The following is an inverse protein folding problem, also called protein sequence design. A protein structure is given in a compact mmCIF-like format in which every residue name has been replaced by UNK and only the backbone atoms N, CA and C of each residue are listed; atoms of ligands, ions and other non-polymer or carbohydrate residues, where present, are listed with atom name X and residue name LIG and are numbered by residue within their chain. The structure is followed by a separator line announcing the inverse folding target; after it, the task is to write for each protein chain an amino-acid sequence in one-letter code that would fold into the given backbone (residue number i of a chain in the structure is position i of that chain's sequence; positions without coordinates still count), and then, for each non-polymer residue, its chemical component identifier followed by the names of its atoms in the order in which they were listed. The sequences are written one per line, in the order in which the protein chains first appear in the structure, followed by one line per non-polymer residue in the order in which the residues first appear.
data_IF_006738147798
#
_entry.id   IF_006738147798
#
_cell.length_a   1.000
_cell.length_b   1.000
_cell.length_c   1.000
_cell.angle_alpha   90.00
_cell.angle_beta   90.00
_cell.angle_gamma   90.00
#
_symmetry.space_group_name_H-M   'P 1'
#
loop_
_entity.id
_entity.type
_entity.pdbx_description
1 polymer ?
#
# COMPACT_ATOMS: atom_id res chain seq x y z
N UNK A 1 -24.09 13.99 5.25
CA UNK A 1 -24.16 12.43 4.80
C UNK A 1 -23.89 12.59 3.85
N UNK A 2 -22.89 11.53 2.90
CA UNK A 2 -23.05 11.34 1.34
C UNK A 2 -23.55 9.81 1.27
N UNK A 3 -24.31 9.69 0.59
CA UNK A 3 -25.51 8.84 0.39
C UNK A 3 -25.66 8.57 -0.99
N UNK A 4 -24.80 7.23 -1.53
CA UNK A 4 -24.72 7.00 -3.76
C UNK A 4 -25.94 6.29 -3.28
N UNK A 5 -26.48 6.66 -4.70
CA UNK A 5 -27.67 5.29 -4.99
C UNK A 5 -26.92 5.14 -6.21
N UNK A 6 -27.24 3.71 -6.93
CA UNK A 6 -27.09 3.06 -8.48
C UNK A 6 -27.99 2.08 -8.00
N UNK A 7 -28.61 1.44 -9.53
CA UNK A 7 -29.23 0.28 -9.56
C UNK A 7 -28.14 -0.76 -9.19
N UNK A 8 -28.83 -2.03 -8.78
CA UNK A 8 -28.68 -3.02 -7.95
C UNK A 8 -27.11 -2.86 -6.65
N UNK A 9 -27.11 -2.01 -5.97
CA UNK A 9 -26.52 -1.36 -4.79
C UNK A 9 -26.71 -2.43 -3.34
N UNK A 10 -26.28 -3.59 -3.93
CA UNK A 10 -26.60 -4.79 -3.03
C UNK A 10 -26.13 -4.22 -1.59
N UNK A 11 -27.56 -5.15 -0.55
CA UNK A 11 -27.22 -4.58 0.85
C UNK A 11 -26.05 -5.63 1.11
N UNK A 12 -25.14 -5.04 1.05
CA UNK A 12 -23.37 -5.77 0.99
C UNK A 12 -23.75 -6.99 2.14
N UNK A 13 -24.22 -6.11 3.60
CA UNK A 13 -24.34 -7.57 4.27
C UNK A 13 -24.54 -8.83 4.21
N UNK A 14 -25.56 -8.81 3.62
CA UNK A 14 -26.49 -10.36 3.29
C UNK A 14 -25.50 -10.85 2.01
N UNK A 15 -25.23 -9.95 0.83
CA UNK A 15 -23.88 -10.95 0.00
C UNK A 15 -22.67 -11.74 0.97
N UNK A 16 -22.13 -10.36 1.48
CA UNK A 16 -21.18 -10.82 2.85
C UNK A 16 -21.13 -12.01 3.62
N UNK A 17 -22.46 -12.43 3.77
CA UNK A 17 -22.72 -13.68 4.67
C UNK A 17 -22.52 -15.13 3.98
N UNK A 18 -23.09 -14.75 2.84
CA UNK A 18 -23.61 -15.71 1.47
C UNK A 18 -22.02 -16.11 0.99
N UNK A 19 -20.90 -15.32 1.16
CA UNK A 19 -19.57 -15.38 0.58
C UNK A 19 -18.70 -15.77 1.57
N UNK A 20 -18.94 -15.60 3.07
CA UNK A 20 -18.25 -15.67 3.58
C UNK A 20 -18.47 -17.78 4.31
N UNK A 21 -19.94 -17.52 4.04
CA UNK A 21 -20.62 -19.58 3.93
C UNK A 21 -19.64 -20.54 3.22
N UNK A 22 -19.14 -19.82 1.74
CA UNK A 22 -18.37 -20.72 0.50
C UNK A 22 -16.83 -20.55 0.91
N UNK A 23 -16.35 -19.86 1.56
CA UNK A 23 -15.12 -19.24 1.88
C UNK A 23 -14.24 -20.96 2.74
N UNK A 24 -14.44 -22.11 2.74
CA UNK A 24 -14.09 -22.93 3.12
C UNK A 24 -12.51 -23.76 2.74
N UNK A 25 -11.82 -22.92 1.97
CA UNK A 25 -10.95 -23.69 0.92
C UNK A 25 -9.82 -22.78 1.19
N UNK A 26 -9.15 -22.66 2.23
CA UNK A 26 -7.53 -21.49 2.30
C UNK A 26 -6.78 -22.38 3.05
N UNK A 27 -6.06 -22.95 2.27
CA UNK A 27 -4.91 -23.73 3.09
C UNK A 27 -3.03 -22.98 3.20
N UNK A 28 -2.60 -22.91 4.26
CA UNK A 28 -1.64 -22.31 4.50
C UNK A 28 -0.42 -23.49 3.89
N UNK A 29 0.56 -22.75 2.99
CA UNK A 29 1.53 -23.24 2.48
C UNK A 29 2.69 -22.47 3.25
N UNK A 30 3.89 -23.42 3.99
CA UNK A 30 5.01 -23.57 4.09
C UNK A 30 5.89 -23.76 2.82
N UNK A 31 5.61 -22.75 1.80
CA UNK A 31 6.81 -22.61 0.59
C UNK A 31 8.21 -22.94 1.07
N UNK A 32 8.87 -23.91 1.78
CA UNK A 32 9.74 -23.87 2.43
C UNK A 32 10.30 -23.18 3.21
N UNK A 33 9.88 -23.67 4.51
CA UNK A 33 10.04 -23.30 6.09
C UNK A 33 11.10 -23.38 6.62
N UNK A 34 12.61 -23.67 5.84
CA UNK A 34 13.84 -23.81 6.00
C UNK A 34 14.32 -22.95 4.70
N UNK A 35 15.03 -21.53 5.34
CA UNK A 35 16.45 -21.12 4.54
C UNK A 35 17.07 -22.17 3.98
N UNK A 36 18.26 -22.78 3.28
CA UNK A 36 19.11 -23.47 3.35
C UNK A 36 19.92 -22.93 4.39
N UNK A 37 19.97 -22.33 5.90
CA UNK A 37 20.48 -21.71 6.71
C UNK A 37 19.46 -21.30 7.89
N UNK A 38 19.38 -21.64 9.50
CA UNK A 38 19.04 -21.31 10.29
C UNK A 38 18.91 -20.06 10.72
N UNK A 39 17.60 -19.56 10.27
CA UNK A 39 17.68 -17.97 10.91
C UNK A 39 16.71 -18.20 12.25
N UNK A 40 18.06 -18.24 13.42
CA UNK A 40 17.96 -17.78 14.89
C UNK A 40 16.77 -16.72 15.12
N UNK A 41 15.32 -16.46 15.34
CA UNK A 41 14.58 -15.82 15.56
C UNK A 41 14.70 -14.97 17.20
N UNK A 42 14.84 -14.01 17.34
CA UNK A 42 14.94 -13.19 18.88
C UNK A 42 13.74 -12.16 18.65
N UNK A 43 13.21 -11.81 18.56
CA UNK A 43 12.41 -10.55 18.70
C UNK A 43 10.69 -10.41 19.43
N UNK A 44 10.67 -9.49 20.42
CA UNK A 44 9.29 -9.78 21.40
C UNK A 44 8.24 -9.74 20.93
N UNK A 45 7.90 -11.03 20.03
CA UNK A 45 6.05 -11.06 19.73
C UNK A 45 6.37 -12.45 19.37
N UNK A 46 6.26 -13.93 20.02
CA UNK A 46 7.01 -14.88 19.68
C UNK A 46 6.16 -15.55 18.33
N UNK A 47 5.04 -15.07 18.40
CA UNK A 47 4.26 -15.76 17.45
C UNK A 47 3.37 -15.54 16.14
N UNK A 48 4.03 -13.91 16.03
CA UNK A 48 3.24 -13.09 14.29
C UNK A 48 4.45 -13.92 13.20
N UNK A 49 3.30 -14.25 12.24
CA UNK A 49 4.03 -14.68 11.10
C UNK A 49 3.52 -13.83 10.04
N UNK A 50 4.25 -12.64 9.21
CA UNK A 50 3.49 -12.23 8.39
C UNK A 50 2.81 -12.98 6.55
N UNK A 51 2.00 -12.55 5.98
CA UNK A 51 1.25 -13.11 5.42
C UNK A 51 1.06 -12.10 3.92
N UNK A 52 1.20 -13.48 3.19
CA UNK A 52 1.33 -13.19 1.20
C UNK A 52 0.33 -13.49 0.77
N UNK A 53 -1.18 -13.42 0.55
CA UNK A 53 -2.05 -14.23 0.34
C UNK A 53 -1.89 -13.93 -1.30
N UNK A 54 -1.92 -15.27 -1.65
CA UNK A 54 -2.52 -15.22 -3.25
C UNK A 54 -3.70 -15.56 -3.41
N UNK A 55 -4.80 -14.62 -4.26
CA UNK A 55 -6.22 -14.46 -4.38
C UNK A 55 -6.51 -13.23 -4.35
N UNK A 56 -7.76 -13.43 -4.98
CA UNK A 56 -8.33 -11.68 -5.37
C UNK A 56 -8.48 -11.63 -4.11
N UNK A 57 -8.42 -9.99 -3.84
CA UNK A 57 -8.77 -9.13 -3.15
C UNK A 57 -9.67 -9.21 -2.15
N UNK A 58 -10.72 -9.24 -2.91
CA UNK A 58 -12.42 -9.61 -2.37
C UNK A 58 -12.16 -10.63 -1.02
N UNK A 59 -12.33 -11.70 -1.59
CA UNK A 59 -12.46 -12.67 -1.03
C UNK A 59 -11.38 -13.17 0.09
N UNK A 60 -10.19 -12.25 -0.49
CA UNK A 60 -9.02 -12.54 0.75
C UNK A 60 -9.43 -11.81 1.72
N UNK A 61 -10.13 -10.77 1.84
CA UNK A 61 -9.86 -9.38 2.94
C UNK A 61 -11.70 -10.28 3.50
N UNK A 62 -12.41 -10.49 2.98
CA UNK A 62 -13.62 -11.67 3.68
C UNK A 62 -13.30 -12.69 4.33
N UNK A 63 -12.09 -13.54 4.24
CA UNK A 63 -11.91 -14.61 5.03
C UNK A 63 -10.48 -14.20 5.95
N UNK A 64 -9.99 -12.98 6.20
CA UNK A 64 -9.73 -12.21 7.14
C UNK A 64 -10.88 -12.02 7.79
N UNK A 65 -11.54 -11.71 7.92
CA UNK A 65 -13.03 -10.70 8.59
C UNK A 65 -12.92 -11.32 9.56
N UNK A 66 -12.92 -12.70 9.82
CA UNK A 66 -13.57 -12.91 11.38
C UNK A 66 -12.69 -12.91 11.95
N UNK A 67 -11.11 -13.22 11.83
CA UNK A 67 -10.27 -12.72 12.72
C UNK A 67 -9.73 -11.34 12.71
N UNK A 68 -9.48 -10.78 11.69
CA UNK A 68 -8.45 -9.23 11.85
C UNK A 68 -9.53 -8.21 11.80
N UNK A 69 -11.36 -8.27 11.90
CA UNK A 69 -11.94 -7.19 12.15
C UNK A 69 -11.10 -5.95 12.94
N UNK A 70 -11.35 -4.61 12.82
CA UNK A 70 -10.71 -3.72 13.14
C UNK A 70 -9.20 -3.82 13.96
N UNK A 71 -8.37 -4.54 13.20
CA UNK A 71 -7.07 -4.87 13.62
C UNK A 71 -5.62 -4.50 12.56
N UNK A 72 -6.26 -3.62 11.39
CA UNK A 72 -5.38 -3.17 10.98
C UNK A 72 -5.06 -1.82 10.79
N UNK A 73 -3.96 -1.51 11.22
CA UNK A 73 -4.06 -0.34 11.48
C UNK A 73 -3.17 0.84 10.38
N UNK A 74 -2.56 0.68 9.31
CA UNK A 74 -2.47 1.02 8.08
C UNK A 74 -3.32 0.38 6.42
N UNK A 75 -4.04 0.82 5.89
CA UNK A 75 -4.36 0.35 4.56
C UNK A 75 -3.82 0.92 3.21
N UNK A 76 -2.54 0.54 2.77
CA UNK A 76 -2.66 1.15 1.81
C UNK A 76 -2.80 0.39 0.13
N UNK A 77 -3.76 0.85 -0.40
CA UNK A 77 -4.49 0.63 -1.36
C UNK A 77 -3.78 1.26 -3.21
N UNK A 78 -3.63 0.74 -3.82
CA UNK A 78 -3.17 1.13 -5.22
C UNK A 78 -4.22 0.51 -6.51
N UNK A 79 -5.39 0.62 -6.25
CA UNK A 79 -6.49 -0.43 -7.05
C UNK A 79 -6.29 -0.22 -8.71
N UNK A 80 -6.92 -1.07 -9.74
CA UNK A 80 -6.79 -0.46 -10.81
C UNK A 80 -7.50 1.40 -11.18
N UNK A 81 -6.32 1.90 -12.11
CA UNK A 81 -6.82 3.04 -12.12
C UNK A 81 -7.90 3.40 -13.56
N UNK A 82 -8.79 2.24 -13.47
CA UNK A 82 -9.83 2.50 -14.52
C UNK A 82 -8.75 3.05 -16.06
N UNK A 83 -7.40 2.96 -16.59
CA UNK A 83 -6.58 3.47 -17.38
C UNK A 83 -7.27 2.75 -18.67
N UNK A 84 -8.44 1.87 -18.85
CA UNK A 84 -8.81 1.78 -19.78
C UNK A 84 -7.43 0.53 -20.55
N UNK A 85 -6.41 0.28 -20.43
CA UNK A 85 -5.78 -0.50 -20.64
C UNK A 85 -5.32 -2.28 -19.77
N UNK A 86 -4.99 -2.90 -20.28
CA UNK A 86 -4.49 -4.34 -19.61
C UNK A 86 -2.85 -3.97 -19.57
N UNK A 87 -2.66 -4.59 -18.43
CA UNK A 87 -1.07 -4.18 -18.13
C UNK A 87 0.14 -5.84 -18.43
N UNK A 88 0.65 -5.86 -19.11
CA UNK A 88 1.44 -7.06 -19.22
C UNK A 88 2.85 -7.08 -18.85
N UNK A 89 2.87 -8.31 -18.71
CA UNK A 89 4.31 -8.59 -18.48
C UNK A 89 5.11 -9.70 -19.14
N UNK A 90 6.38 -9.74 -19.76
CA UNK A 90 7.58 -10.49 -20.49
C UNK A 90 8.08 -11.09 -19.63
N UNK A 91 7.89 -12.67 -19.37
CA UNK A 91 8.90 -13.28 -18.30
C UNK A 91 9.59 -13.99 -19.02
N UNK A 92 11.30 -14.24 -19.08
CA UNK A 92 12.24 -14.63 -19.28
C UNK A 92 12.73 -16.11 -18.46
N UNK A 93 12.54 -17.20 -18.58
CA UNK A 93 12.71 -18.49 -17.94
C UNK A 93 13.83 -18.97 -18.84
N UNK A 94 15.40 -18.90 -18.05
CA UNK A 94 15.94 -19.80 -18.98
C UNK A 94 16.39 -19.31 -20.21
N UNK A 95 16.44 -20.07 -21.24
CA UNK A 95 15.79 -19.62 -22.98
C UNK A 95 14.85 -19.57 -23.52
N UNK A 96 13.57 -19.75 -22.42
CA UNK A 96 12.71 -19.33 -22.81
C UNK A 96 11.89 -18.28 -22.65
N UNK A 97 10.99 -17.03 -23.81
CA UNK A 97 10.23 -15.95 -23.32
C UNK A 97 8.73 -16.11 -24.03
N UNK A 98 8.25 -15.77 -22.89
CA UNK A 98 7.13 -15.41 -23.26
C UNK A 98 6.22 -14.52 -22.19
N UNK A 99 4.58 -13.76 -23.08
CA UNK A 99 3.94 -12.67 -22.24
C UNK A 99 3.08 -13.31 -21.84
N UNK A 100 2.47 -12.91 -20.75
CA UNK A 100 1.17 -13.31 -19.86
C UNK A 100 1.00 -11.60 -19.53
N UNK A 101 -0.22 -11.59 -18.72
CA UNK A 101 -1.03 -10.69 -18.31
C UNK A 101 -0.22 -10.41 -16.75
N UNK A 102 -0.18 -8.86 -16.21
CA UNK A 102 -0.04 -8.91 -15.17
C UNK A 102 -1.13 -8.62 -14.05
N UNK A 103 -1.88 -7.65 -14.94
CA UNK A 103 -3.22 -7.38 -14.64
C UNK A 103 -4.42 -6.65 -15.38
N UNK A 104 -5.99 -6.84 -15.10
CA UNK A 104 -6.58 -6.44 -15.98
C UNK A 104 -6.81 -4.63 -15.44
N UNK A 105 -6.95 -3.83 -16.08
CA UNK A 105 -7.29 -2.47 -15.66
C UNK A 105 -8.13 -2.08 -17.26
N UNK A 106 -8.74 -2.81 -17.96
CA UNK A 106 -9.79 -2.39 -18.85
C UNK A 106 -11.29 -3.24 -18.55
N UNK A 107 -12.30 -2.19 -18.38
CA UNK A 107 -13.11 -2.94 -17.50
C UNK A 107 -14.20 -2.46 -18.77
N UNK A 108 -14.83 -3.97 -19.46
CA UNK A 108 -15.76 -3.96 -20.84
C UNK A 108 -17.07 -3.23 -20.30
N UNK A 109 -17.87 -3.56 -19.25
CA UNK A 109 -19.07 -3.15 -18.64
C UNK A 109 -18.94 -2.02 -17.81
N UNK A 110 -17.78 -1.04 -18.71
CA UNK A 110 -17.40 0.77 -18.15
C UNK A 110 -17.34 1.35 -16.80
N UNK A 111 -17.68 1.92 -16.38
CA UNK A 111 -16.88 2.84 -14.80
C UNK A 111 -18.03 2.22 -14.15
N UNK A 112 -19.54 1.83 -13.95
CA UNK A 112 -20.39 1.38 -12.77
C UNK A 112 -19.48 0.30 -12.55
N UNK A 113 -19.00 -0.43 -13.16
CA UNK A 113 -19.00 -2.15 -12.59
C UNK A 113 -17.78 -2.03 -12.11
N UNK A 114 -16.63 -0.71 -12.39
CA UNK A 114 -15.31 -0.41 -11.61
C UNK A 114 -15.74 0.28 -10.23
N UNK A 115 -16.53 1.18 -10.18
CA UNK A 115 -17.18 1.69 -8.81
C UNK A 115 -17.76 0.78 -8.10
N UNK A 116 -18.98 -0.21 -8.43
CA UNK A 116 -19.40 -1.49 -7.75
C UNK A 116 -18.44 -2.27 -7.50
N UNK A 117 -17.33 -2.74 -8.02
CA UNK A 117 -16.20 -3.49 -7.57
C UNK A 117 -15.51 -3.01 -6.20
N UNK A 118 -15.34 -1.46 -6.60
CA UNK A 118 -14.18 -0.81 -5.47
C UNK A 118 -15.20 -0.55 -4.28
N UNK A 119 -16.19 -0.07 -4.27
CA UNK A 119 -17.48 0.23 -3.37
C UNK A 119 -17.39 -1.78 -2.29
N UNK A 120 -17.76 -2.10 -3.19
CA UNK A 120 -17.59 -3.71 -2.49
C UNK A 120 -16.11 -3.99 -1.41
N UNK A 121 -15.22 -3.91 -2.54
CA UNK A 121 -13.47 -3.91 -1.53
C UNK A 121 -13.72 -3.00 -0.26
N UNK A 122 -13.95 -1.80 -0.81
CA UNK A 122 -13.68 -0.77 0.21
C UNK A 122 -14.49 -0.68 1.68
N UNK A 123 -15.68 -1.16 1.42
CA UNK A 123 -16.56 -1.98 2.47
C UNK A 123 -15.93 -2.77 3.60
N UNK A 124 -15.54 -3.82 2.71
CA UNK A 124 -14.66 -5.21 3.65
C UNK A 124 -13.89 -4.65 4.14
N UNK A 125 -12.48 -3.58 3.53
CA UNK A 125 -11.51 -3.54 3.82
C UNK A 125 -11.61 -1.84 5.11
N UNK A 126 -12.95 -1.40 5.23
CA UNK A 126 -13.12 -0.05 6.22
C UNK A 126 -13.44 -1.17 7.56
N UNK A 127 -14.07 -2.70 7.06
CA UNK A 127 -14.47 -3.58 8.53
C UNK A 127 -12.60 -4.08 9.44
N UNK A 128 -12.10 -4.40 8.45
CA UNK A 128 -10.80 -5.00 8.78
C UNK A 128 -9.63 -3.98 9.01
N UNK A 129 -10.05 -2.38 9.17
CA UNK A 129 -9.14 -1.22 9.57
C UNK A 129 -9.72 -1.20 11.14
N UNK A 130 -8.38 -1.15 11.97
CA UNK A 130 -8.41 -0.87 13.10
C UNK A 130 -9.14 0.86 13.94
N UNK A 131 -9.68 1.35 15.11
CA UNK A 131 -10.53 2.53 15.39
C UNK A 131 -9.25 3.56 15.09
N UNK A 132 -8.45 3.31 15.37
CA UNK A 132 -6.48 4.22 14.99
C UNK A 132 -6.42 3.83 13.56
N UNK A 133 -7.30 3.51 12.81
CA UNK A 133 -6.36 3.33 11.37
C UNK A 133 -6.54 4.27 10.80
N UNK A 134 -5.80 4.28 9.47
CA UNK A 134 -5.43 5.09 8.35
C UNK A 134 -5.77 4.38 7.06
N UNK A 135 -6.41 4.92 6.12
CA UNK A 135 -6.47 4.29 4.77
C UNK A 135 -5.85 5.38 3.93
N UNK A 136 -4.98 4.88 3.31
CA UNK A 136 -4.61 5.66 2.09
C UNK A 136 -4.50 4.98 0.60
N UNK A 137 -5.56 5.43 -0.21
CA UNK A 137 -5.90 5.36 -1.53
C UNK A 137 -5.42 6.05 -2.74
N UNK A 138 -4.11 5.30 -3.31
CA UNK A 138 -3.93 6.07 -4.74
C UNK A 138 -4.43 6.00 -5.84
N UNK A 139 -4.69 7.17 -6.23
CA UNK A 139 -5.45 6.80 -7.82
C UNK A 139 -5.09 8.34 -8.55
N UNK A 140 -5.09 8.23 -10.00
CA UNK A 140 -4.93 9.26 -11.06
C UNK A 140 -6.53 9.66 -11.05
N UNK A 141 -5.75 10.71 -12.47
CA UNK A 141 -7.20 11.15 -12.75
C UNK A 141 -8.75 10.56 -13.75
N UNK A 142 -8.50 9.83 -13.70
CA UNK A 142 -9.90 9.00 -14.92
C UNK A 142 -10.78 8.41 -13.60
N UNK A 143 -10.44 8.53 -12.32
CA UNK A 143 -11.97 8.24 -11.75
C UNK A 143 -11.64 8.39 -10.30
N UNK A 144 -10.82 9.40 -9.78
CA UNK A 144 -10.50 9.83 -8.39
C UNK A 144 -11.83 10.46 -7.99
N UNK A 145 -12.46 11.14 -8.55
CA UNK A 145 -13.47 12.10 -7.93
C UNK A 145 -14.61 11.22 -7.23
N UNK A 146 -15.16 9.63 -8.08
CA UNK A 146 -16.17 9.21 -7.94
C UNK A 146 -15.39 8.00 -6.54
N UNK A 147 -13.84 7.26 -6.94
CA UNK A 147 -13.32 6.73 -5.64
C UNK A 147 -13.59 7.54 -4.34
N UNK A 148 -13.41 9.25 -4.62
CA UNK A 148 -13.59 10.02 -3.22
C UNK A 148 -15.00 10.24 -2.91
N UNK A 149 -15.99 10.03 -3.36
CA UNK A 149 -17.32 10.03 -3.08
C UNK A 149 -17.60 8.74 -2.07
N UNK A 150 -17.15 7.43 -2.81
CA UNK A 150 -17.34 6.39 -2.23
C UNK A 150 -16.58 6.16 -1.19
N UNK A 151 -15.48 6.92 -0.69
CA UNK A 151 -15.23 7.11 0.39
C UNK A 151 -15.52 8.08 1.90
N UNK A 152 -16.18 9.12 1.04
CA UNK A 152 -16.97 9.76 1.91
C UNK A 152 -18.87 8.77 2.43
N UNK A 153 -18.99 8.30 1.65
CA UNK A 153 -20.01 7.34 2.38
C UNK A 153 -19.40 6.41 3.32
N UNK A 154 -18.76 5.82 2.10
CA UNK A 154 -17.82 4.64 3.50
C UNK A 154 -17.55 5.19 4.70
N UNK A 155 -16.42 5.76 4.93
CA UNK A 155 -16.09 6.14 6.02
C UNK A 155 -16.67 7.67 6.92
N UNK A 156 -17.42 8.41 6.02
CA UNK A 156 -17.75 9.47 6.40
C UNK A 156 -17.37 10.86 5.99
N UNK A 157 -17.60 11.98 5.46
CA UNK A 157 -17.16 12.67 5.80
C UNK A 157 -15.90 13.48 6.40
N UNK A 158 -16.48 13.80 7.38
CA UNK A 158 -15.70 14.23 9.19
C UNK A 158 -14.19 13.19 8.86
N UNK A 159 -14.64 12.30 8.50
CA UNK A 159 -12.88 11.60 8.79
C UNK A 159 -12.20 11.41 7.56
N UNK A 160 -12.63 12.48 6.67
CA UNK A 160 -11.18 13.04 5.62
C UNK A 160 -9.90 13.89 6.24
N UNK A 161 -9.20 12.98 6.00
CA UNK A 161 -7.86 13.54 6.96
C UNK A 161 -7.75 14.37 5.85
N UNK A 162 -6.50 14.31 5.09
CA UNK A 162 -6.16 14.73 3.98
C UNK A 162 -6.70 14.37 2.22
N UNK A 163 -5.35 15.55 1.26
CA UNK A 163 -5.25 14.56 0.09
C UNK A 163 -4.00 14.84 -0.10
N UNK A 164 -3.04 14.09 -0.20
CA UNK A 164 -1.89 13.90 -0.59
C UNK A 164 -1.22 13.85 -2.06
N UNK A 165 -0.78 14.98 -2.59
CA UNK A 165 -0.16 15.07 -3.73
C UNK A 165 1.04 14.42 -3.95
N UNK A 166 1.35 13.49 -4.82
CA UNK A 166 2.38 12.98 -5.39
C UNK A 166 3.38 13.48 -6.70
N UNK A 167 3.61 14.62 -6.27
CA UNK A 167 4.08 14.92 -7.71
C UNK A 167 5.51 14.41 -7.90
N UNK A 168 5.55 14.01 -9.64
CA UNK A 168 7.42 13.47 -10.18
C UNK A 168 7.42 14.15 -10.44
N UNK A 169 8.67 14.33 -10.79
CA UNK A 169 9.80 15.77 -11.65
C UNK A 169 10.21 14.83 -12.93
N UNK A 170 10.15 13.68 -12.99
CA UNK A 170 10.79 12.86 -13.80
C UNK A 170 10.17 11.77 -14.81
N UNK A 171 8.24 12.42 -15.13
CA UNK A 171 7.55 11.35 -16.07
C UNK A 171 7.43 12.41 -16.89
N UNK A 172 8.32 11.69 -18.16
CA UNK A 172 7.76 12.70 -19.68
C UNK A 172 6.19 12.26 -19.78
N UNK A 173 5.67 13.64 -20.13
CA UNK A 173 3.98 13.84 -21.03
C UNK A 173 4.55 13.83 -22.11
N UNK A 174 4.28 13.04 -23.24
CA UNK A 174 3.83 13.16 -24.37
C UNK A 174 2.60 14.22 -24.82
N UNK A 175 2.03 14.60 -24.24
CA UNK A 175 0.50 14.92 -24.61
C UNK A 175 0.50 16.15 -25.32
N UNK A 176 0.38 16.63 -26.31
CA UNK A 176 0.26 18.00 -27.35
C UNK A 176 -0.59 18.75 -26.67
N UNK A 177 -1.74 18.81 -26.34
CA UNK A 177 -2.66 19.52 -25.91
C UNK A 177 -3.21 19.45 -24.71
N UNK A 178 -2.13 19.78 -23.32
CA UNK A 178 -2.32 19.52 -22.73
C UNK A 178 -1.11 19.61 -21.74
N UNK A 179 -1.23 20.09 -20.42
CA UNK A 179 -0.18 20.02 -19.25
C UNK A 179 0.66 19.07 -19.06
N UNK A 180 1.55 18.73 -19.13
CA UNK A 180 1.97 17.60 -18.63
C UNK A 180 1.39 17.03 -17.17
N UNK A 181 0.69 15.84 -16.99
CA UNK A 181 -0.04 15.54 -15.87
C UNK A 181 1.56 14.66 -14.70
N UNK A 182 2.07 15.21 -13.95
CA UNK A 182 2.98 15.61 -13.43
C UNK A 182 2.50 14.77 -11.98
N UNK A 183 1.35 14.63 -11.41
CA UNK A 183 1.53 13.77 -9.94
C UNK A 183 -0.15 13.28 -10.18
N UNK A 184 -0.22 12.26 -9.02
CA UNK A 184 -1.00 11.14 -9.03
C UNK A 184 -2.05 11.95 -7.11
N UNK A 185 -2.80 11.41 -6.59
CA UNK A 185 -3.46 11.93 -5.64
C UNK A 185 -3.51 10.68 -4.81
N UNK A 186 -3.33 10.85 -3.59
CA UNK A 186 -3.70 9.89 -2.48
C UNK A 186 -4.94 10.64 -1.49
N UNK A 187 -5.66 9.91 -1.18
CA UNK A 187 -6.86 10.60 -0.16
C UNK A 187 -6.30 10.07 0.73
N UNK A 188 -6.83 10.13 2.13
CA UNK A 188 -6.35 9.82 3.75
C UNK A 188 -7.84 9.70 4.18
N UNK A 189 -7.94 8.66 4.58
CA UNK A 189 -9.26 8.83 5.74
C UNK A 189 -8.92 7.92 6.81
N UNK A 190 -9.70 8.44 8.24
CA UNK A 190 -9.58 7.59 9.19
C UNK A 190 -10.69 6.56 9.44
N UNK A 191 -10.94 5.76 10.32
CA UNK A 191 -11.79 4.83 10.65
C UNK A 191 -12.35 5.82 11.81
N UNK A 192 -11.51 6.09 12.82
CA UNK A 192 -12.78 7.36 13.34
C UNK A 192 -11.94 9.00 13.94
N UNK A 193 -12.27 9.43 14.70
CA UNK A 193 -11.70 10.69 15.06
C UNK A 193 -10.71 10.63 15.64
N UNK A 194 -10.56 9.32 16.45
CA UNK A 194 -8.81 9.20 17.17
C UNK A 194 -8.27 8.18 16.19
N UNK A 195 -6.67 8.69 15.67
CA UNK A 195 -5.80 7.93 14.71
C UNK A 195 -4.65 8.30 15.15
N UNK A 196 -3.65 7.09 14.37
CA UNK A 196 -2.25 7.41 14.68
C UNK A 196 -1.55 8.53 13.14
N UNK A 197 -1.46 9.51 13.54
CA UNK A 197 -0.66 9.84 12.56
C UNK A 197 0.61 11.24 13.16
N UNK A 198 1.31 10.51 12.55
CA UNK A 198 2.75 10.53 13.58
C UNK A 198 3.37 11.60 12.47
N UNK A 199 3.86 12.77 13.30
CA UNK A 199 4.57 14.22 12.31
C UNK A 199 5.83 14.06 11.87
N UNK A 200 6.22 13.98 10.51
CA UNK A 200 7.55 13.60 9.89
C UNK A 200 7.65 15.25 9.78
N UNK A 201 9.07 15.76 9.80
CA UNK A 201 10.07 16.39 9.62
C UNK A 201 10.58 16.45 8.35
N UNK A 202 11.16 17.19 7.14
CA UNK A 202 12.22 17.08 5.99
C UNK A 202 12.69 18.41 6.25
N UNK A 203 14.09 18.02 5.68
CA UNK A 203 15.07 19.43 5.89
C UNK A 203 14.58 20.62 4.59
N UNK A 204 14.81 21.72 5.01
CA UNK A 204 14.70 22.80 3.89
C UNK A 204 16.12 22.99 3.07
N UNK A 205 15.77 23.68 1.71
CA UNK A 205 16.79 23.46 1.02
C UNK A 205 17.64 24.88 0.89
N UNK A 206 16.92 25.84 2.16
CA UNK A 206 17.97 27.20 2.49
C UNK A 206 17.75 26.94 3.85
N UNK A 207 18.19 27.15 4.96
CA UNK A 207 17.74 27.47 6.30
C UNK A 207 17.29 28.93 6.14
N UNK A 208 16.61 28.94 7.24
CA UNK A 208 15.75 30.26 7.92
C UNK A 208 15.64 30.73 9.28
N UNK A 209 16.14 32.28 9.16
CA UNK A 209 15.70 32.30 10.23
C UNK A 209 14.66 32.46 10.92
N UNK A 210 14.19 32.23 12.25
CA UNK A 210 12.56 32.41 12.85
C UNK A 210 12.87 32.66 13.99
N UNK A 211 11.68 33.78 14.25
CA UNK A 211 11.69 34.32 15.63
C UNK A 211 11.61 32.95 16.75
N UNK A 212 12.14 33.21 17.67
CA UNK A 212 12.14 32.09 18.93
C UNK A 212 11.03 32.28 19.60
N UNK A 213 10.02 31.99 19.70
CA UNK A 213 9.03 32.03 20.54
C UNK A 213 8.73 31.42 21.99
N UNK A 214 8.56 31.41 22.98
CA UNK A 214 8.64 31.69 24.25
C UNK A 214 7.02 31.29 25.12
N UNK A 215 6.63 30.37 26.02
CA UNK A 215 5.35 30.06 26.18
C UNK A 215 5.71 31.45 27.86
N UNK A 216 4.58 32.08 28.07
CA UNK A 216 4.51 33.24 28.97
C UNK A 216 3.34 32.99 29.61
N UNK A 217 2.87 32.88 30.75
CA UNK A 217 1.39 32.82 31.61
C UNK A 217 0.46 32.26 30.27
N UNK A 218 0.69 31.23 29.86
CA UNK A 218 0.16 30.40 28.97
C UNK A 218 -0.18 30.95 27.61
N UNK A 219 1.02 31.62 27.21
CA UNK A 219 0.59 32.83 25.75
C UNK A 219 1.94 32.45 25.32
N UNK A 220 2.14 32.33 23.76
CA UNK A 220 2.86 31.90 22.93
C UNK A 220 3.77 33.34 22.66
N UNK A 221 4.68 34.26 23.27
CA UNK A 221 5.38 35.06 22.87
C UNK A 221 6.44 34.88 22.22
N UNK A 222 6.91 36.19 21.79
CA UNK A 222 8.41 35.85 20.77
C UNK A 222 8.72 36.38 21.81
N UNK A 223 10.22 35.56 21.93
CA UNK A 223 11.50 36.02 23.22
C UNK A 223 12.02 36.98 22.27
N UNK A 224 12.30 37.99 23.49
CA UNK A 224 13.42 38.91 23.76
C UNK A 224 14.55 38.79 24.63
N UNK A 225 15.93 39.21 23.86
CA UNK A 225 16.93 39.39 24.68
C UNK A 225 16.55 40.36 25.97
N UNK A 226 17.97 40.79 26.95
CA UNK A 226 17.70 41.26 28.25
C UNK A 226 17.82 43.05 27.84
N UNK A 227 18.02 43.34 25.91
CA UNK A 227 17.88 44.78 25.58
C UNK A 227 16.31 44.41 24.91
N UNK A 228 15.75 43.73 24.81
CA UNK A 228 14.30 43.80 24.19
C UNK A 228 14.49 43.50 22.85
N UNK A 229 15.43 43.53 22.23
CA UNK A 229 15.60 42.98 20.69
C UNK A 229 14.95 41.33 20.33
N UNK A 230 14.06 41.18 19.49
CA UNK A 230 13.73 39.66 18.64
C UNK A 230 14.47 38.96 18.78
N UNK A 231 14.77 37.78 19.43
CA UNK A 231 15.68 36.66 19.61
C UNK A 231 15.25 35.42 18.10
N UNK A 232 16.29 35.49 17.23
CA UNK A 232 15.86 34.24 15.91
C UNK A 232 16.78 32.76 16.62
N UNK A 233 16.09 31.72 15.76
CA UNK A 233 16.82 30.51 15.84
C UNK A 233 16.75 30.19 14.17
N UNK A 234 18.18 29.70 13.78
CA UNK A 234 18.30 29.19 12.83
C UNK A 234 17.49 27.51 12.65
N UNK A 235 16.22 27.73 11.93
CA UNK A 235 15.51 26.52 11.45
C UNK A 235 16.03 25.32 9.88
N UNK A 236 16.64 24.27 9.77
CA UNK A 236 16.82 23.88 9.24
C UNK A 236 16.04 22.86 8.67
N UNK A 237 14.71 22.79 9.10
CA UNK A 237 13.63 21.46 8.82
C UNK A 237 12.63 21.97 8.73
N UNK A 238 11.32 21.18 7.70
CA UNK A 238 9.64 22.10 7.92
C UNK A 238 9.06 20.63 8.63
N UNK A 239 7.75 20.85 8.73
CA UNK A 239 7.12 19.75 9.28
C UNK A 239 6.68 19.83 7.46
N UNK A 240 6.66 18.16 7.05
CA UNK A 240 6.21 17.59 5.90
C UNK A 240 4.65 18.07 5.61
N UNK A 241 4.80 18.78 4.54
CA UNK A 241 3.53 19.01 3.84
C UNK A 241 2.59 18.10 3.00
N UNK A 242 1.70 18.07 2.62
CA UNK A 242 0.80 16.98 1.50
C UNK A 242 1.59 17.09 -0.11
N UNK A 243 2.31 17.97 -0.62
CA UNK A 243 2.88 18.10 -1.46
C UNK A 243 4.27 17.05 -1.63
N UNK A 244 4.19 15.81 -1.89
CA UNK A 244 5.41 15.50 -2.08
C UNK A 244 6.65 14.89 -3.37
N UNK A 245 7.62 15.66 -3.52
CA UNK A 245 8.40 15.89 -4.24
C UNK A 245 8.90 14.06 -4.45
N UNK A 246 8.48 13.03 -5.06
CA UNK A 246 9.36 11.97 -4.85
C UNK A 246 9.40 11.42 -6.44
N UNK A 247 10.05 11.14 -7.51
CA UNK A 247 10.52 10.13 -8.94
C UNK A 247 9.33 9.16 -9.04
N UNK A 248 8.64 9.23 -9.96
CA UNK A 248 7.97 7.65 -10.66
C UNK A 248 9.22 6.78 -10.60
N UNK A 249 8.61 5.60 -10.67
CA UNK A 249 9.48 4.68 -10.89
C UNK A 249 10.25 4.29 -12.38
N UNK A 250 11.35 4.17 -12.31
CA UNK A 250 12.20 4.10 -13.97
C UNK A 250 12.53 2.84 -13.65
N UNK A 251 12.52 2.44 -15.48
CA UNK A 251 13.25 0.78 -15.58
C UNK A 251 15.14 0.74 -14.99
N UNK A 252 15.16 1.96 -15.27
CA UNK A 252 16.91 2.80 -14.70
C UNK A 252 17.18 2.29 -13.13
N UNK A 253 16.16 2.71 -12.70
CA UNK A 253 16.45 2.35 -10.77
C UNK A 253 17.30 0.95 -10.18
N UNK A 254 17.89 1.05 -9.05
CA UNK A 254 18.34 -0.02 -8.90
C UNK A 254 17.36 -0.56 -7.89
N UNK A 255 15.96 -0.01 -7.83
CA UNK A 255 14.89 -0.62 -6.68
C UNK A 255 13.94 -1.43 -7.98
N UNK A 256 13.86 -0.95 -9.16
CA UNK A 256 13.13 -1.49 -10.00
C UNK A 256 12.91 -2.70 -10.34
N UNK A 257 11.66 -3.68 -9.94
CA UNK A 257 11.47 -5.47 -10.28
C UNK A 257 11.28 -5.84 -11.50
N UNK A 258 11.17 -4.92 -12.24
CA UNK A 258 10.41 -5.55 -13.23
C UNK A 258 8.79 -5.38 -14.03
N UNK A 259 8.29 -5.00 -12.54
CA UNK A 259 6.74 -5.12 -12.37
C UNK A 259 6.29 -3.76 -13.06
N UNK A 260 4.96 -4.02 -13.72
CA UNK A 260 4.63 -2.59 -14.32
C UNK A 260 3.34 -2.00 -13.10
N UNK A 261 4.02 -0.26 -13.16
CA UNK A 261 3.67 0.31 -11.81
C UNK A 261 3.84 0.58 -10.88
N UNK A 262 5.12 -0.39 -10.36
CA UNK A 262 5.58 0.07 -8.98
C UNK A 262 5.77 0.95 -8.58
N UNK A 263 5.79 1.19 -7.67
CA UNK A 263 5.89 2.42 -6.66
C UNK A 263 7.23 2.55 -5.91
N UNK A 264 7.30 3.72 -6.02
CA UNK A 264 8.40 4.18 -4.83
C UNK A 264 8.72 4.19 -3.71
N UNK A 265 10.34 3.38 -2.79
CA UNK A 265 9.59 3.07 -1.60
C UNK A 265 9.98 4.07 -0.92
N UNK A 266 10.72 5.42 -1.31
CA UNK A 266 10.39 6.56 -0.49
C UNK A 266 8.77 7.04 0.17
N UNK A 267 7.95 6.37 -1.47
CA UNK A 267 6.72 6.80 -0.97
C UNK A 267 5.74 6.16 0.13
N UNK A 268 5.68 4.66 -0.07
CA UNK A 268 5.33 3.76 0.86
C UNK A 268 6.33 4.04 2.14
N UNK A 269 7.73 4.28 2.74
CA UNK A 269 7.88 4.56 3.57
C UNK A 269 7.60 5.74 4.55
N UNK A 270 7.10 6.61 3.59
CA UNK A 270 6.96 7.83 4.59
C UNK A 270 5.45 7.80 4.45
N UNK A 271 4.56 6.89 3.47
CA UNK A 271 3.09 6.48 4.28
C UNK A 271 3.09 5.82 5.33
N UNK A 272 4.08 4.99 5.59
CA UNK A 272 4.31 3.86 6.73
C UNK A 272 4.45 5.05 7.98
N UNK A 273 5.60 5.45 7.81
CA UNK A 273 5.94 6.26 9.00
C UNK A 273 4.88 7.12 9.44
N UNK A 274 3.89 7.75 8.77
CA UNK A 274 2.92 8.74 8.61
C UNK A 274 1.67 8.14 9.81
N UNK A 275 1.30 6.97 9.41
CA UNK A 275 0.04 6.10 9.70
C UNK A 275 0.60 5.03 10.74
N UNK A 276 1.63 5.12 10.65
CA UNK A 276 1.75 3.77 12.35
C UNK A 276 3.30 3.98 12.86
N UNK A 277 3.10 3.11 13.85
CA UNK A 277 4.22 2.90 14.70
C UNK A 277 4.87 1.60 14.56
N UNK A 278 6.20 1.42 15.58
CA UNK A 278 7.12 -0.16 15.22
C UNK A 278 6.17 -0.73 15.59
N UNK A 279 5.90 -2.16 15.13
CA UNK A 279 4.69 -3.61 15.35
C UNK A 279 3.23 -3.25 15.33
N UNK A 280 2.73 -2.12 14.15
CA UNK A 280 1.56 -2.03 13.77
C UNK A 280 1.59 -3.32 12.63
N UNK A 281 0.19 -3.32 12.63
CA UNK A 281 0.20 -4.07 11.37
C UNK A 281 -0.82 -3.43 9.82
N UNK A 282 0.60 -3.12 9.16
CA UNK A 282 0.22 -2.92 7.76
C UNK A 282 -0.59 -3.73 6.80
N UNK A 283 -1.54 -3.36 6.06
CA UNK A 283 -2.18 -4.48 4.79
C UNK A 283 -2.24 -3.36 3.51
N UNK A 284 -1.90 -4.38 2.21
CA UNK A 284 -2.06 -3.57 1.18
C UNK A 284 -2.74 -5.15 -0.01
N UNK A 285 -3.88 -4.43 0.27
CA UNK A 285 -4.63 -5.53 -1.08
C UNK A 285 -4.47 -5.43 -2.28
N UNK A 286 -3.52 -4.43 -3.00
CA UNK A 286 -3.37 -4.67 -4.31
C UNK A 286 -1.74 -4.82 -4.38
N UNK A 287 -1.04 -5.49 -3.72
CA UNK A 287 0.38 -5.33 -3.28
C UNK A 287 1.30 -4.91 -4.51
N UNK A 288 1.23 -6.25 -5.66
CA UNK A 288 1.41 -5.88 -6.97
C UNK A 288 3.36 -6.91 -6.81
N UNK A 289 4.16 -5.62 -7.08
CA UNK A 289 5.36 -6.17 -6.63
C UNK A 289 5.77 -6.12 -5.52
N UNK A 290 5.09 -5.84 -4.67
CA UNK A 290 5.59 -5.91 -2.91
C UNK A 290 5.92 -4.77 -2.37
N UNK A 291 6.20 -3.33 -3.10
CA UNK A 291 6.42 -2.42 -2.39
C UNK A 291 6.08 -1.89 -1.04
N UNK A 292 4.77 -2.51 -0.21
CA UNK A 292 4.52 -1.80 0.44
C UNK A 292 4.91 -2.92 1.60
N UNK A 293 4.97 -3.83 1.40
CA UNK A 293 5.29 -5.46 2.31
C UNK A 293 6.85 -5.25 2.62
N UNK A 294 7.49 -4.52 1.55
CA UNK A 294 9.35 -4.66 2.11
C UNK A 294 9.34 -3.18 2.50
N UNK A 295 8.80 -2.00 2.33
CA UNK A 295 8.49 -0.61 3.68
C UNK A 295 8.36 -1.18 4.59
N UNK A 296 7.02 -2.28 5.22
CA UNK A 296 6.68 -2.62 6.60
C UNK A 296 7.75 -2.75 7.08
N UNK A 297 8.45 -4.30 6.29
CA UNK A 297 9.06 -5.41 6.45
C UNK A 297 10.53 -4.40 7.02
N UNK A 298 11.14 -3.40 6.59
CA UNK A 298 12.33 -2.78 6.71
C UNK A 298 11.90 -1.91 7.55
N UNK A 299 10.94 -1.38 8.16
CA UNK A 299 10.63 -0.39 8.88
C UNK A 299 9.64 -1.09 10.47
N UNK A 300 10.13 -2.41 9.95
CA UNK A 300 9.64 -3.39 11.56
C UNK A 300 8.08 -3.30 12.17
N UNK A 301 7.46 -3.09 10.78
CA UNK A 301 5.52 -3.52 10.86
C UNK A 301 5.80 -4.69 10.85
N UNK A 302 4.45 -4.98 11.43
CA UNK A 302 3.47 -6.32 10.49
C UNK A 302 3.07 -6.13 9.47
N UNK A 303 2.83 -7.41 8.57
CA UNK A 303 1.98 -7.35 7.66
C UNK A 303 1.14 -8.40 6.86
N UNK A 304 0.26 -7.97 6.23
CA UNK A 304 -0.42 -8.93 5.54
C UNK A 304 -0.83 -8.54 4.06
N UNK A 305 -0.40 -9.16 2.77
CA UNK A 305 -0.25 -8.42 1.71
C UNK A 305 -1.31 -9.67 0.77
N UNK A 306 -1.95 -9.09 -0.75
CA UNK A 306 -2.81 -9.97 -1.03
C UNK A 306 -2.69 -9.34 -2.81
N UNK A 307 -2.05 -10.46 -3.81
CA UNK A 307 -2.65 -10.40 -5.06
C UNK A 307 -2.60 -11.71 -6.26
N UNK A 308 -3.40 -11.79 -6.96
CA UNK A 308 -4.26 -12.34 -7.77
C UNK A 308 -2.95 -13.31 -8.24
N UNK A 309 -2.07 -12.38 -9.00
CA UNK A 309 -1.01 -13.06 -10.13
C UNK A 309 -0.38 -13.64 -9.63
N UNK A 310 0.41 -14.91 -9.73
CA UNK A 310 1.20 -15.57 -9.42
C UNK A 310 3.33 -14.83 -9.65
N UNK A 311 3.45 -14.37 -10.51
CA UNK A 311 3.98 -13.79 -10.24
C UNK A 311 4.15 -12.25 -10.14
N UNK A 312 3.18 -11.87 -9.07
CA UNK A 312 3.60 -10.60 -8.44
C UNK A 312 3.83 -11.39 -7.00
N UNK A 313 2.92 -12.59 -6.96
CA UNK A 313 3.55 -13.49 -5.44
C UNK A 313 4.86 -13.98 -5.64
N UNK A 314 5.72 -14.46 -6.52
CA UNK A 314 6.47 -14.93 -6.96
C UNK A 314 7.49 -13.63 -6.43
N UNK A 315 7.45 -12.18 -7.24
CA UNK A 315 8.18 -11.19 -7.15
C UNK A 315 8.24 -11.10 -5.58
N UNK A 316 7.40 -10.79 -5.36
CA UNK A 316 6.90 -10.20 -3.66
C UNK A 316 7.71 -10.84 -2.59
N UNK A 317 7.45 -12.83 -2.96
CA UNK A 317 8.57 -13.11 -2.26
C UNK A 317 9.80 -13.14 -2.43
N UNK A 318 10.33 -13.12 -3.65
CA UNK A 318 11.77 -13.29 -3.70
C UNK A 318 12.37 -12.05 -3.25
N UNK A 319 11.94 -10.72 -3.37
CA UNK A 319 12.06 -9.62 -3.09
C UNK A 319 12.63 -9.06 -1.67
N UNK A 320 11.32 -9.90 -0.47
CA UNK A 320 11.42 -9.96 0.14
C UNK A 320 12.55 -11.08 1.06
N UNK A 321 12.45 -12.25 0.89
CA UNK A 321 13.87 -13.30 0.73
C UNK A 321 14.82 -12.36 0.58
N UNK A 322 15.15 -11.88 -0.29
CA UNK A 322 16.64 -11.21 -0.45
C UNK A 322 16.45 -10.15 0.28
N UNK A 323 15.96 -9.44 0.92
CA UNK A 323 16.11 -8.59 2.34
C UNK A 323 16.51 -8.79 3.00
N UNK A 324 15.70 -10.30 3.91
CA UNK A 324 15.78 -10.99 4.71
C UNK A 324 17.55 -11.43 4.76
N UNK A 325 18.20 -12.17 3.73
CA UNK A 325 19.09 -12.94 3.40
C UNK A 325 20.27 -11.76 3.56
N UNK A 326 19.95 -10.47 2.99
CA UNK A 326 21.69 -9.58 2.88
C UNK A 326 21.73 -9.18 4.47
N UNK A 327 20.74 -8.76 4.93
CA UNK A 327 20.75 -7.62 6.23
C UNK A 327 21.26 -8.91 7.34
N UNK A 328 21.20 -9.95 7.77
CA UNK A 328 21.84 -10.70 9.07
C UNK A 328 20.76 -9.96 10.33
N UNK A 329 19.68 -9.95 9.95
CA UNK A 329 18.83 -9.01 10.92
C UNK A 329 18.41 -10.36 11.73
N UNK A 330 18.35 -10.27 13.35
CA UNK A 330 18.13 -11.51 13.93
C UNK A 330 16.77 -11.08 14.41
N UNK A 331 16.23 -9.90 14.00
CA UNK A 331 15.12 -9.42 14.35
C UNK A 331 13.46 -9.34 13.73
N UNK A 332 13.57 -9.74 12.87
CA UNK A 332 12.79 -9.75 11.62
C UNK A 332 11.28 -10.96 11.73
N UNK A 333 10.49 -10.39 11.08
CA UNK A 333 9.19 -11.40 11.54
C UNK A 333 8.90 -12.38 9.99
N UNK A 334 9.13 -13.95 10.18
CA UNK A 334 8.73 -14.66 9.49
C UNK A 334 7.65 -14.59 8.59
N UNK A 335 7.80 -15.13 7.08
CA UNK A 335 6.28 -14.96 6.25
C UNK A 335 5.98 -16.50 5.89
N UNK A 336 4.97 -16.48 5.50
CA UNK A 336 4.09 -17.30 4.74
C UNK A 336 2.80 -16.76 3.43
N UNK A 337 3.04 -17.85 3.03
CA UNK A 337 2.09 -17.99 1.81
C UNK A 337 1.12 -18.71 1.61
N UNK A 338 0.09 -17.52 1.45
CA UNK A 338 -1.31 -18.37 1.71
C UNK A 338 -2.61 -18.31 0.42
N UNK A 339 -3.11 -19.38 0.09
CA UNK A 339 -4.11 -18.99 -1.51
C UNK A 339 -5.11 -20.10 -0.90
N UNK A 340 -6.07 -19.82 -1.75
CA UNK A 340 -7.39 -20.78 -1.72
C UNK A 340 -7.03 -21.82 -2.73
N UNK A 341 -7.12 -23.25 -2.29
CA UNK A 341 -7.04 -24.22 -3.21
C UNK A 341 -7.80 -23.97 -4.38
N UNK A 342 -7.07 -24.41 -5.46
CA UNK A 342 -7.93 -24.65 -7.06
C UNK A 342 -6.82 -25.61 -7.63
N UNK A 343 -7.46 -26.13 -8.38
CA UNK A 343 -6.88 -26.91 -9.11
C UNK A 343 -5.16 -26.60 -9.89
N UNK A 344 -5.66 -25.62 -10.30
CA UNK A 344 -4.25 -24.40 -11.15
C UNK A 344 -3.49 -24.42 -10.11
N UNK A 345 -3.95 -24.02 -9.00
CA UNK A 345 -2.75 -23.20 -8.12
C UNK A 345 -2.44 -24.59 -7.30
N UNK A 346 -2.70 -25.91 -7.36
CA UNK A 346 -2.24 -26.38 -6.68
C UNK A 346 -1.41 -27.17 -7.75
N UNK A 347 -1.59 -27.48 -8.98
CA UNK A 347 -0.92 -27.93 -10.01
C UNK A 347 0.71 -27.01 -9.77
N UNK A 348 0.55 -25.86 -9.95
CA UNK A 348 1.66 -24.51 -9.57
C UNK A 348 2.70 -24.86 -8.77
N UNK A 349 1.57 -25.21 -7.08
CA UNK A 349 2.19 -25.31 -6.22
C UNK A 349 3.29 -26.49 -5.91
N UNK A 350 2.74 -27.87 -6.06
CA UNK A 350 3.64 -28.87 -6.54
C UNK A 350 4.44 -29.08 -8.00
N UNK A 351 4.79 -27.95 -8.74
CA UNK A 351 5.81 -27.29 -9.47
C UNK A 351 6.74 -26.91 -9.05
N UNK A 352 7.78 -26.86 -9.62
CA UNK A 352 9.09 -25.66 -9.16
C UNK A 352 9.08 -24.46 -9.31
N UNK A 353 7.67 -24.28 -9.64
CA UNK A 353 7.84 -22.68 -9.78
C UNK A 353 8.29 -21.48 -9.11
N UNK A 354 8.04 -21.66 -7.73
CA UNK A 354 8.66 -20.57 -6.88
C UNK A 354 10.42 -20.90 -6.72
N UNK A 355 10.69 -21.86 -7.63
CA UNK A 355 12.11 -22.36 -6.99
C UNK A 355 12.98 -21.76 -8.38
N UNK A 356 12.33 -21.56 -9.29
CA UNK A 356 12.66 -20.63 -10.67
C UNK A 356 13.53 -19.57 -10.33
N UNK A 357 14.27 -19.62 -11.35
CA UNK A 357 15.02 -18.33 -11.59
C UNK A 357 14.09 -17.30 -12.74
N UNK A 358 13.22 -16.71 -12.56
CA UNK A 358 12.49 -16.02 -13.55
C UNK A 358 12.55 -14.12 -13.18
N UNK A 359 13.17 -13.69 -14.65
CA UNK A 359 13.51 -12.16 -14.92
C UNK A 359 11.78 -11.94 -15.44
N UNK A 360 11.39 -11.14 -14.54
CA UNK A 360 10.09 -9.78 -15.35
C UNK A 360 10.68 -8.67 -15.94
N UNK A 361 9.86 -8.45 -16.83
CA UNK A 361 10.06 -7.35 -17.32
C UNK A 361 8.57 -6.55 -17.95
N UNK A 362 8.62 -5.00 -17.47
CA UNK A 362 7.31 -4.62 -18.17
C UNK A 362 7.32 -4.38 -19.60
N UNK A 363 6.21 -4.63 -20.40
CA UNK A 363 6.51 -4.60 -22.10
C UNK A 363 5.89 -3.29 -22.03
N UNK A 364 6.39 -2.75 -22.95
CA UNK A 364 6.08 -1.25 -23.18
C UNK A 364 4.97 -0.82 -24.15
#
# INVERSE_FOLDING_TARGET
MVDLNWDDKERLEESISKIQDNLRSFERMELNSKPKYDLLVNANDKDWINKLYWGDNLQVALYLLPKFREQIDLLYLDPPFFSGTNYQIQILEGNKEFETLAYHDKWQDGLDVYLNTIYQQFYVFKKLLSPQGLIFVHVDWHANHYIRAILDELFGINNFVNSIVWYYYNKYSAGKYNLPRAHDIIFVYSKSDEYTFNELRIPRKKPIKQLKRVMVNGTLKNAKDENGNLIYRIVKDKKMDDVWRIPCMQPASKQWTGYPTQKHHRLLERIIKIGTNEGDLVADFYCGSGTTLYAAEKLKRRWIGTDNSKYAIYLTRNRLLNYLHKKNVNNLYPFEIVTSISEERQEILNSDFFQKELIIKRKK
#
